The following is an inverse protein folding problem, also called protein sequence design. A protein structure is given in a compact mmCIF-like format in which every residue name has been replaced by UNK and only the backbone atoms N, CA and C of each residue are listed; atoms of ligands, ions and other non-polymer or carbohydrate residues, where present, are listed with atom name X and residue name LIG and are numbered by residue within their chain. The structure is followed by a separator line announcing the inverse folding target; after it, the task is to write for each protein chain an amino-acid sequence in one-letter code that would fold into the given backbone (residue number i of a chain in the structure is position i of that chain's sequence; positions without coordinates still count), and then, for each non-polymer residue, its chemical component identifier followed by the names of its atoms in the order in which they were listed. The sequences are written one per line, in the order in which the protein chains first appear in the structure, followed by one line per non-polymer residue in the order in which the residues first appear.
data_IF_450611396744
#
_entry.id   IF_450611396744
#
_cell.length_a   1.000
_cell.length_b   1.000
_cell.length_c   1.000
_cell.angle_alpha   90.00
_cell.angle_beta   90.00
_cell.angle_gamma   90.00
#
_symmetry.space_group_name_H-M   'P 1'
#
loop_
_entity.id
_entity.type
_entity.pdbx_description
1 polymer ?
#
# COMPACT_ATOMS: atom_id res chain seq x y z
N UNK A 1 -19.42 -4.72 32.35
CA UNK A 1 -18.65 -5.30 31.69
C UNK A 1 -18.46 -5.34 30.23
N UNK A 2 -17.57 -4.65 29.51
CA UNK A 2 -17.44 -4.08 27.96
C UNK A 2 -17.48 -5.60 27.32
N UNK A 3 -18.59 -5.96 26.23
CA UNK A 3 -18.85 -7.07 26.09
C UNK A 3 -18.60 -6.92 24.22
N UNK A 4 -17.49 -7.37 23.82
CA UNK A 4 -17.48 -7.89 22.40
C UNK A 4 -18.06 -9.28 22.13
N UNK A 5 -18.56 -9.27 21.03
CA UNK A 5 -19.07 -10.49 20.41
C UNK A 5 -19.11 -10.48 18.58
N UNK A 6 -19.27 -12.07 18.12
CA UNK A 6 -19.02 -12.74 17.05
C UNK A 6 -19.47 -12.74 16.98
N UNK A 7 -21.32 -12.04 15.90
CA UNK A 7 -22.19 -13.09 15.50
C UNK A 7 -21.92 -13.24 14.28
N UNK A 8 -22.89 -14.70 14.34
CA UNK A 8 -22.62 -15.14 12.51
C UNK A 8 -23.97 -14.89 12.02
N UNK A 9 -23.69 -14.19 10.26
CA UNK A 9 -24.78 -13.94 9.70
C UNK A 9 -25.43 -14.84 8.99
N UNK A 10 -24.24 -15.35 8.60
CA UNK A 10 -24.60 -16.65 7.18
C UNK A 10 -23.91 -18.23 7.93
N UNK A 11 -24.59 -19.08 7.48
CA UNK A 11 -23.95 -20.04 7.16
C UNK A 11 -22.33 -20.54 6.65
N UNK A 12 -21.45 -21.04 7.74
CA UNK A 12 -20.40 -20.83 7.83
C UNK A 12 -19.11 -21.49 8.39
N UNK A 13 -17.99 -21.48 8.13
CA UNK A 13 -17.21 -22.68 8.64
C UNK A 13 -15.88 -21.56 9.23
N UNK A 14 -15.70 -22.01 10.89
CA UNK A 14 -14.33 -21.45 11.20
C UNK A 14 -13.60 -22.61 11.02
N UNK A 15 -12.20 -21.49 10.22
CA UNK A 15 -10.82 -22.37 9.54
C UNK A 15 -9.89 -21.90 10.63
N UNK A 16 -8.79 -22.69 10.85
CA UNK A 16 -7.53 -22.70 11.50
C UNK A 16 -6.81 -21.66 11.16
N UNK A 17 -6.89 -21.84 9.46
CA UNK A 17 -6.17 -20.67 8.76
C UNK A 17 -6.70 -20.13 7.86
N UNK A 18 -6.59 -18.67 7.25
CA UNK A 18 -7.23 -18.05 6.14
C UNK A 18 -7.25 -18.63 4.76
N UNK A 19 -7.73 -19.56 4.38
CA UNK A 19 -7.98 -20.45 3.33
C UNK A 19 -9.42 -20.53 2.93
N UNK A 20 -9.62 -21.20 1.77
CA UNK A 20 -11.02 -21.62 1.43
C UNK A 20 -10.81 -23.04 2.21
N UNK A 21 -12.29 -23.35 2.37
CA UNK A 21 -12.48 -24.51 3.05
C UNK A 21 -12.50 -25.86 2.32
N UNK A 22 -12.26 -26.03 1.26
CA UNK A 22 -11.76 -26.74 0.61
C UNK A 22 -10.21 -27.47 0.52
N UNK A 23 -9.62 -26.26 0.92
CA UNK A 23 -8.02 -26.85 1.22
C UNK A 23 -7.72 -27.37 2.69
N UNK A 24 -8.78 -27.13 3.48
CA UNK A 24 -8.51 -27.17 5.34
C UNK A 24 -8.90 -28.13 5.17
N UNK A 25 -7.89 -29.51 6.50
CA UNK A 25 -8.60 -31.03 6.75
C UNK A 25 -9.79 -30.77 7.41
N UNK A 26 -10.52 -31.76 8.10
CA UNK A 26 -11.61 -31.65 8.61
C UNK A 26 -11.25 -31.16 9.95
N UNK A 27 -10.24 -31.45 10.60
CA UNK A 27 -10.10 -30.84 12.28
C UNK A 27 -9.90 -29.54 12.10
N UNK A 28 -9.30 -28.99 10.48
CA UNK A 28 -8.90 -27.23 10.70
C UNK A 28 -10.26 -26.64 10.79
N UNK A 29 -11.78 -27.02 10.53
CA UNK A 29 -12.70 -26.91 10.02
C UNK A 29 -14.01 -26.33 11.58
N UNK A 30 -14.50 -25.87 11.66
CA UNK A 30 -15.77 -25.98 12.05
C UNK A 30 -17.14 -25.09 12.13
N UNK A 31 -17.99 -25.91 11.64
CA UNK A 31 -19.38 -25.47 10.54
C UNK A 31 -20.03 -24.76 12.05
N UNK A 32 -20.64 -23.65 11.51
CA UNK A 32 -21.29 -22.83 12.18
C UNK A 32 -22.44 -21.92 11.94
N UNK A 33 -23.54 -22.14 11.85
CA UNK A 33 -25.22 -21.73 11.66
C UNK A 33 -25.24 -20.52 11.89
N UNK A 34 -26.07 -19.48 11.05
CA UNK A 34 -26.22 -18.31 11.00
C UNK A 34 -27.35 -18.12 12.28
N UNK A 35 -27.00 -17.19 13.19
CA UNK A 35 -27.59 -16.28 14.39
C UNK A 35 -26.54 -16.70 15.40
N UNK A 36 -25.58 -17.83 15.29
CA UNK A 36 -25.12 -18.02 16.62
C UNK A 36 -23.70 -16.64 16.83
N UNK A 37 -23.37 -16.52 17.99
CA UNK A 37 -22.26 -15.39 18.85
C UNK A 37 -22.00 -16.47 19.91
N UNK A 38 -20.78 -15.21 19.84
CA UNK A 38 -19.60 -15.81 20.55
C UNK A 38 -18.82 -15.04 21.75
N UNK A 39 -18.67 -14.31 22.56
CA UNK A 39 -18.04 -13.52 23.14
C UNK A 39 -16.01 -13.92 22.79
N UNK A 40 -15.97 -13.10 22.29
CA UNK A 40 -14.44 -12.96 21.99
C UNK A 40 -13.38 -11.68 22.85
N UNK A 41 -12.44 -11.82 22.83
CA UNK A 41 -11.51 -11.27 23.67
C UNK A 41 -10.70 -10.49 22.32
N UNK A 42 -10.88 -10.94 21.19
CA UNK A 42 -10.11 -9.80 20.18
C UNK A 42 -10.66 -10.39 18.56
N UNK A 43 -10.28 -9.38 17.74
CA UNK A 43 -10.49 -9.57 16.91
C UNK A 43 -9.11 -8.62 15.70
N UNK A 44 -9.01 -9.50 14.25
CA UNK A 44 -8.70 -8.67 13.67
C UNK A 44 -8.17 -9.17 11.92
N UNK A 45 -8.28 -8.14 11.23
CA UNK A 45 -8.63 -8.34 9.87
C UNK A 45 -7.29 -8.35 9.34
N UNK A 46 -5.98 -8.24 9.61
CA UNK A 46 -4.78 -7.91 9.28
C UNK A 46 -3.82 -8.04 10.28
N UNK A 47 -2.58 -8.54 9.98
CA UNK A 47 -1.22 -8.85 10.54
C UNK A 47 -0.40 -7.99 10.04
N UNK A 48 1.14 -8.38 10.54
CA UNK A 48 1.95 -7.72 9.98
C UNK A 48 2.65 -8.28 8.60
N UNK A 49 2.04 -9.50 7.98
CA UNK A 49 2.01 -10.03 6.88
C UNK A 49 1.12 -9.80 5.83
N UNK A 50 -0.17 -8.93 5.84
CA UNK A 50 -1.29 -8.62 5.47
C UNK A 50 -1.98 -8.96 5.80
N UNK A 51 -3.54 -8.70 5.14
CA UNK A 51 -4.70 -9.26 5.25
C UNK A 51 -5.08 -10.95 5.41
N UNK A 52 -6.03 -11.14 5.95
CA UNK A 52 -6.60 -12.88 6.23
C UNK A 52 -7.31 -12.83 5.02
N UNK A 53 -6.61 -12.59 3.57
CA UNK A 53 -7.36 -13.17 2.77
C UNK A 53 -8.69 -13.16 2.69
N UNK A 54 -9.74 -11.77 3.28
CA UNK A 54 -11.17 -12.21 2.92
C UNK A 54 -11.64 -12.62 4.33
N UNK A 55 -11.08 -12.83 5.56
CA UNK A 55 -11.06 -13.25 6.93
C UNK A 55 -10.96 -12.59 8.11
N UNK A 56 -11.82 -12.54 8.94
CA UNK A 56 -11.74 -12.45 10.32
C UNK A 56 -11.04 -12.98 10.87
N UNK A 57 -9.66 -12.93 11.83
CA UNK A 57 -9.25 -13.36 12.72
C UNK A 57 -9.98 -13.14 13.84
N UNK A 58 -10.86 -14.06 15.01
CA UNK A 58 -10.73 -13.66 15.96
C UNK A 58 -10.59 -15.06 17.29
N UNK A 59 -10.38 -14.41 18.18
CA UNK A 59 -10.23 -15.24 19.57
C UNK A 59 -11.36 -15.49 20.68
N UNK A 60 -12.01 -16.16 20.93
CA UNK A 60 -12.86 -16.55 21.88
C UNK A 60 -12.56 -16.26 23.17
N UNK A 61 -13.15 -15.45 23.88
CA UNK A 61 -12.98 -15.55 25.53
C UNK A 61 -13.07 -15.95 26.50
N UNK A 62 -14.01 -17.13 26.58
CA UNK A 62 -14.43 -17.72 27.25
C UNK A 62 -13.94 -19.32 27.17
N UNK A 63 -13.09 -20.06 28.09
CA UNK A 63 -12.67 -21.13 27.24
C UNK A 63 -13.70 -22.26 27.78
N UNK A 64 -14.60 -22.32 28.67
CA UNK A 64 -15.94 -23.03 28.36
C UNK A 64 -16.78 -23.52 26.56
N UNK A 65 -15.80 -22.42 25.78
CA UNK A 65 -16.23 -22.06 24.53
C UNK A 65 -15.32 -22.56 23.31
N UNK A 66 -14.37 -22.83 24.29
CA UNK A 66 -13.11 -23.45 22.99
C UNK A 66 -13.36 -24.39 22.19
N UNK A 67 -13.70 -24.01 20.59
CA UNK A 67 -13.41 -24.88 20.12
C UNK A 67 -12.37 -26.18 19.56
N UNK A 68 -12.53 -27.46 19.79
CA UNK A 68 -11.53 -28.21 20.08
C UNK A 68 -10.65 -28.21 20.72
N UNK A 69 -10.57 -27.67 22.00
CA UNK A 69 -9.74 -26.76 22.64
C UNK A 69 -9.02 -25.75 22.42
N UNK A 70 -9.23 -24.77 20.99
CA UNK A 70 -8.92 -23.77 20.72
C UNK A 70 -9.21 -22.82 20.48
N UNK A 71 -9.01 -21.05 21.11
CA UNK A 71 -9.96 -20.11 21.40
C UNK A 71 -9.51 -19.36 19.96
N UNK A 72 -8.22 -19.16 19.15
CA UNK A 72 -7.87 -18.52 18.18
C UNK A 72 -8.50 -19.48 16.32
N UNK A 73 -9.36 -18.80 15.79
CA UNK A 73 -10.17 -18.95 14.28
C UNK A 73 -10.48 -17.99 13.42
N UNK A 74 -10.38 -18.38 12.37
CA UNK A 74 -10.64 -17.10 11.02
C UNK A 74 -12.09 -17.69 10.85
N UNK A 75 -12.81 -16.46 10.52
CA UNK A 75 -13.82 -16.59 9.41
C UNK A 75 -14.56 -15.67 8.67
N UNK A 76 -14.65 -16.13 7.62
CA UNK A 76 -14.95 -15.41 6.59
C UNK A 76 -15.70 -13.74 6.87
N UNK A 77 -15.28 -12.86 6.42
CA UNK A 77 -15.28 -11.40 6.48
C UNK A 77 -17.37 -11.36 6.21
N UNK A 78 -17.58 -11.99 5.24
CA UNK A 78 -19.02 -11.22 5.11
C UNK A 78 -20.48 -12.52 5.94
N UNK A 79 -19.69 -13.08 6.50
CA UNK A 79 -20.49 -13.87 6.96
C UNK A 79 -20.50 -14.05 8.52
N UNK A 80 -19.80 -13.11 9.11
CA UNK A 80 -19.82 -12.71 10.54
C UNK A 80 -20.11 -10.85 10.64
N UNK A 81 -20.36 -10.54 12.18
CA UNK A 81 -19.98 -8.86 12.18
C UNK A 81 -19.51 -9.53 13.77
N UNK A 82 -18.94 -8.11 13.88
CA UNK A 82 -18.42 -7.83 15.41
C UNK A 82 -19.11 -6.60 16.07
N UNK A 83 -19.55 -7.23 17.51
CA UNK A 83 -20.38 -5.89 18.03
C UNK A 83 -19.51 -5.71 19.00
N UNK A 84 -19.80 -4.56 19.55
CA UNK A 84 -19.03 -3.99 20.79
C UNK A 84 -20.26 -3.19 21.61
N UNK A 85 -20.39 -3.80 22.92
CA UNK A 85 -21.90 -3.52 23.85
C UNK A 85 -22.98 -2.77 22.58
N UNK A 86 -23.11 -3.97 21.84
CA UNK A 86 -24.43 -4.13 21.09
C UNK A 86 -24.04 -3.29 19.85
N UNK A 87 -23.44 -2.47 19.84
CA UNK A 87 -23.13 -2.04 18.46
C UNK A 87 -22.47 -2.54 17.44
N UNK A 88 -22.68 -2.36 16.67
CA UNK A 88 -21.74 -3.29 15.31
C UNK A 88 -20.50 -2.24 15.21
N UNK A 89 -19.52 -2.97 15.52
CA UNK A 89 -17.94 -2.26 15.26
C UNK A 89 -17.17 -2.94 13.75
N UNK A 90 -17.67 -3.80 12.98
CA UNK A 90 -17.49 -4.39 12.19
C UNK A 90 -18.37 -5.28 11.47
N UNK A 91 -18.40 -5.42 10.29
CA UNK A 91 -17.88 -4.79 9.21
C UNK A 91 -18.52 -3.25 9.93
N UNK A 92 -17.94 -1.73 10.12
CA UNK A 92 -18.30 -0.59 10.06
C UNK A 92 -18.82 -0.41 8.84
N UNK A 93 -20.33 0.02 9.45
CA UNK A 93 -21.41 0.51 8.55
C UNK A 93 -21.38 1.34 7.82
N UNK A 94 -21.05 1.65 6.66
CA UNK A 94 -22.55 2.03 5.89
C UNK A 94 -22.26 0.80 4.12
N UNK A 95 -23.05 0.05 4.06
CA UNK A 95 -23.66 -0.91 3.26
C UNK A 95 -22.40 -1.64 2.23
N UNK A 96 -23.42 -3.08 1.89
CA UNK A 96 -22.74 -3.72 1.65
C UNK A 96 -22.59 -3.20 -0.78
N UNK A 97 -21.59 -2.76 -0.62
CA UNK A 97 -21.26 -1.66 -1.63
C UNK A 97 -19.87 -2.87 -2.24
N UNK A 98 -20.41 -3.66 -3.27
CA UNK A 98 -19.35 -4.63 -3.72
C UNK A 98 -18.73 -3.24 -4.62
N UNK A 99 -17.33 -3.38 -4.72
CA UNK A 99 -16.31 -2.58 -5.84
C UNK A 99 -17.00 -3.11 -6.81
N UNK A 100 -16.89 -2.44 -7.81
CA UNK A 100 -17.27 -2.46 -9.19
C UNK A 100 -16.19 -1.98 -10.13
N UNK A 101 -15.45 -3.05 -11.16
CA UNK A 101 -14.30 -2.55 -11.61
C UNK A 101 -14.74 -2.72 -13.11
N UNK A 102 -14.80 -1.11 -13.34
CA UNK A 102 -15.46 -0.57 -15.01
C UNK A 102 -14.22 -0.25 -15.63
N UNK A 103 -14.71 -0.98 -16.96
CA UNK A 103 -13.69 -0.83 -17.87
C UNK A 103 -13.78 0.80 -19.03
N UNK A 104 -12.99 1.51 -19.06
CA UNK A 104 -13.33 2.88 -19.46
C UNK A 104 -13.02 2.96 -20.95
N UNK A 105 -11.90 1.80 -21.17
CA UNK A 105 -11.14 1.95 -22.33
C UNK A 105 -10.86 0.64 -22.78
N UNK A 106 -11.18 -0.10 -23.61
CA UNK A 106 -10.58 -1.56 -24.41
C UNK A 106 -9.25 -1.20 -24.06
N UNK A 107 -9.19 -2.94 -23.52
CA UNK A 107 -7.93 -3.34 -22.60
C UNK A 107 -7.80 -4.85 -22.44
N UNK A 108 -6.03 -5.25 -22.27
CA UNK A 108 -5.85 -6.42 -21.62
C UNK A 108 -6.21 -6.50 -20.19
N UNK A 109 -6.52 -7.60 -19.30
CA UNK A 109 -6.75 -8.02 -18.03
C UNK A 109 -5.65 -9.31 -18.30
N UNK A 110 -4.21 -9.49 -17.60
CA UNK A 110 -3.45 -9.80 -17.45
C UNK A 110 -3.50 -10.94 -16.21
N UNK A 111 -2.15 -11.73 -16.18
CA UNK A 111 -2.27 -12.28 -15.76
C UNK A 111 -0.71 -12.07 -14.25
N UNK A 112 0.33 -11.16 -14.81
CA UNK A 112 0.96 -10.06 -14.47
C UNK A 112 1.28 -8.35 -14.96
N UNK A 113 1.46 -8.02 -13.96
CA UNK A 113 2.07 -6.25 -14.44
C UNK A 113 2.91 -5.79 -15.35
N UNK A 114 2.87 -6.30 -16.44
CA UNK A 114 4.07 -6.64 -17.41
C UNK A 114 3.60 -5.74 -18.47
N UNK A 115 4.38 -5.29 -19.81
CA UNK A 115 4.00 -5.16 -20.87
C UNK A 115 3.30 -6.53 -21.58
N UNK A 116 2.06 -5.77 -22.06
CA UNK A 116 1.80 -7.01 -23.38
C UNK A 116 2.42 -7.55 -24.19
N UNK A 117 2.98 -6.91 -24.41
CA UNK A 117 4.64 -7.90 -25.67
C UNK A 117 4.92 -8.28 -24.71
N UNK A 118 5.28 -9.01 -23.44
CA UNK A 118 6.27 -9.56 -22.83
C UNK A 118 5.25 -10.72 -21.98
N UNK A 119 3.95 -10.58 -22.42
CA UNK A 119 2.92 -11.79 -22.09
C UNK A 119 2.33 -12.89 -23.41
N UNK A 120 2.26 -13.82 -22.99
CA UNK A 120 1.87 -14.77 -23.64
C UNK A 120 0.66 -14.84 -23.96
N UNK A 121 -0.02 -15.21 -25.33
CA UNK A 121 -1.79 -15.32 -25.32
C UNK A 121 -2.39 -15.91 -24.16
N UNK A 122 -1.98 -16.60 -23.67
CA UNK A 122 -2.58 -17.59 -21.89
C UNK A 122 -2.59 -16.22 -21.00
N UNK A 123 -1.74 -15.94 -21.05
CA UNK A 123 -1.50 -14.80 -19.54
C UNK A 123 -2.52 -13.44 -19.96
N UNK A 124 -3.08 -13.01 -21.42
CA UNK A 124 -4.04 -12.70 -21.56
C UNK A 124 -5.55 -12.54 -21.49
N UNK A 125 -6.35 -11.75 -21.59
CA UNK A 125 -7.78 -11.78 -21.98
C UNK A 125 -8.25 -10.60 -22.36
N UNK A 126 -8.44 -9.89 -24.24
CA UNK A 126 -9.43 -9.08 -24.03
C UNK A 126 -10.58 -9.08 -23.63
N UNK A 127 -10.59 -7.27 -23.32
CA UNK A 127 -11.91 -6.90 -22.64
C UNK A 127 -11.93 -5.43 -22.98
N UNK A 128 -13.90 -5.79 -23.46
CA UNK A 128 -14.20 -4.52 -24.35
C UNK A 128 -14.62 -3.50 -23.66
N UNK A 129 -14.41 -2.48 -23.78
CA UNK A 129 -14.96 -0.94 -23.28
C UNK A 129 -16.20 -1.00 -22.66
N UNK A 130 -16.61 -0.69 -21.79
CA UNK A 130 -18.23 -0.87 -21.07
C UNK A 130 -18.11 -1.83 -20.20
N UNK A 131 -16.99 -2.93 -19.95
CA UNK A 131 -17.24 -4.24 -19.44
C UNK A 131 -17.25 -3.93 -18.07
N UNK A 132 -18.14 -4.19 -16.98
CA UNK A 132 -17.97 -4.23 -15.23
C UNK A 132 -17.86 -5.45 -15.16
N UNK A 133 -17.08 -5.22 -13.64
CA UNK A 133 -17.37 -6.63 -12.92
C UNK A 133 -17.38 -6.11 -11.51
N UNK A 134 -18.11 -7.01 -10.79
CA UNK A 134 -17.78 -7.01 -9.04
C UNK A 134 -16.52 -7.56 -8.88
N UNK A 135 -15.86 -6.99 -7.89
CA UNK A 135 -14.87 -7.22 -7.29
C UNK A 135 -15.11 -7.70 -5.94
N UNK A 136 -14.76 -8.87 -5.44
CA UNK A 136 -13.87 -9.37 -4.15
C UNK A 136 -13.01 -8.22 -3.55
N UNK A 137 -12.12 -7.74 -4.60
CA UNK A 137 -11.12 -7.37 -3.81
C UNK A 137 -10.19 -6.50 -4.95
N UNK A 138 -9.70 -5.38 -4.38
CA UNK A 138 -8.92 -4.65 -5.76
C UNK A 138 -7.33 -4.36 -4.79
N UNK A 139 -6.28 -3.82 -5.05
CA UNK A 139 -5.41 -3.11 -4.64
C UNK A 139 -4.11 -2.63 -6.20
N UNK A 140 -4.00 -1.47 -5.77
CA UNK A 140 -2.81 -0.59 -6.96
C UNK A 140 -1.69 -0.78 -6.36
N UNK A 141 -1.14 -1.38 -5.41
CA UNK A 141 0.43 -2.08 -4.88
C UNK A 141 0.01 -2.39 -3.66
N UNK A 142 1.43 -2.97 -3.36
CA UNK A 142 1.57 -3.42 -2.46
C UNK A 142 2.72 -3.28 -1.56
N UNK A 143 3.56 -4.41 -0.31
CA UNK A 143 4.25 -3.62 0.36
C UNK A 143 5.83 -3.70 -0.67
N UNK A 144 5.70 -4.06 -1.75
CA UNK A 144 7.18 -4.14 -2.88
C UNK A 144 6.60 -2.63 -3.41
N UNK A 145 5.58 -2.21 -4.09
CA UNK A 145 5.07 -1.19 -4.89
C UNK A 145 4.18 -1.02 -5.52
N UNK A 146 3.75 -0.28 -6.15
CA UNK A 146 2.22 -0.60 -7.44
C UNK A 146 2.81 -0.99 -8.31
N UNK A 147 1.69 -1.84 -8.96
CA UNK A 147 1.79 -2.84 -9.95
C UNK A 147 2.10 -2.51 -11.38
N UNK A 148 3.18 -1.31 -11.42
CA UNK A 148 3.55 -1.35 -12.58
C UNK A 148 2.73 -0.46 -13.65
N UNK A 149 2.02 0.60 -12.36
CA UNK A 149 0.92 1.21 -13.27
C UNK A 149 -0.79 0.13 -13.61
N UNK A 150 -0.38 -0.97 -12.64
CA UNK A 150 -1.68 -1.67 -12.66
C UNK A 150 -2.72 -1.52 -11.33
N UNK A 151 -4.11 -2.11 -12.06
CA UNK A 151 -4.73 -2.44 -10.38
C UNK A 151 -4.60 -4.10 -10.71
N UNK A 152 -4.48 -4.48 -9.55
CA UNK A 152 -4.84 -6.00 -9.50
C UNK A 152 -6.25 -6.06 -8.85
N UNK A 153 -6.74 -7.13 -9.17
CA UNK A 153 -8.39 -6.88 -8.60
C UNK A 153 -8.37 -8.70 -8.58
N UNK A 154 -9.01 -9.15 -8.08
CA UNK A 154 -10.41 -10.33 -7.97
C UNK A 154 -11.50 -10.36 -8.16
N UNK A 155 -12.08 -11.17 -8.91
CA UNK A 155 -13.61 -10.78 -9.46
C UNK A 155 -13.94 -11.44 -8.45
N UNK A 156 -15.71 -11.28 -7.71
CA UNK A 156 -16.63 -11.25 -6.78
C UNK A 156 -17.21 -12.59 -7.41
N UNK A 157 -18.04 -12.99 -8.99
CA UNK A 157 -18.73 -13.97 -9.06
C UNK A 157 -18.00 -14.99 -9.79
N UNK A 158 -17.84 -16.52 -9.76
CA UNK A 158 -17.55 -17.24 -9.77
C UNK A 158 -18.00 -17.43 -11.96
N UNK A 159 -18.99 -17.22 -11.86
CA UNK A 159 -19.69 -16.90 -13.45
C UNK A 159 -18.76 -16.08 -14.55
N UNK A 160 -17.88 -14.97 -13.54
CA UNK A 160 -17.19 -13.95 -14.15
C UNK A 160 -15.91 -14.48 -13.89
N UNK A 161 -15.61 -15.81 -13.33
CA UNK A 161 -14.02 -16.29 -13.93
C UNK A 161 -13.40 -16.20 -14.94
N UNK A 162 -12.38 -15.30 -15.36
CA UNK A 162 -11.62 -16.12 -17.12
C UNK A 162 -11.00 -16.62 -17.00
N UNK A 163 -10.68 -17.97 -18.05
CA UNK A 163 -10.40 -18.96 -17.85
C UNK A 163 -10.48 -19.91 -16.58
N UNK A 164 -11.61 -19.92 -15.94
CA UNK A 164 -11.67 -20.11 -14.46
C UNK A 164 -10.56 -19.85 -13.10
N UNK A 165 -9.83 -18.41 -13.36
CA UNK A 165 -9.46 -17.87 -12.95
C UNK A 165 -9.86 -16.41 -12.31
N UNK A 166 -10.01 -16.32 -11.01
CA UNK A 166 -10.74 -14.85 -10.42
C UNK A 166 -9.71 -13.57 -10.50
N UNK A 167 -8.31 -13.93 -10.02
CA UNK A 167 -7.82 -12.58 -10.11
C UNK A 167 -6.67 -12.44 -11.47
N UNK A 168 -6.63 -10.87 -11.90
CA UNK A 168 -6.26 -10.03 -13.09
C UNK A 168 -6.04 -9.01 -12.48
N UNK A 169 -4.96 -8.55 -13.56
CA UNK A 169 -4.48 -7.21 -13.64
C UNK A 169 -5.13 -6.29 -14.51
N UNK A 170 -5.33 -4.77 -14.14
CA UNK A 170 -5.57 -3.92 -15.61
C UNK A 170 -5.09 -3.12 -15.43
N UNK A 171 -4.45 -2.47 -16.77
CA UNK A 171 -4.01 -1.30 -16.93
C UNK A 171 -4.89 0.07 -16.27
N UNK A 172 -4.34 0.92 -15.12
CA UNK A 172 -4.94 2.01 -14.14
C UNK A 172 -5.63 2.63 -15.38
N UNK A 173 -5.31 3.50 -16.03
CA UNK A 173 -5.79 4.02 -17.00
C UNK A 173 -6.90 3.69 -18.29
N UNK A 174 -7.56 2.36 -17.98
CA UNK A 174 -8.31 2.06 -18.81
C UNK A 174 -9.40 1.36 -18.00
N UNK A 175 -9.44 1.70 -16.86
CA UNK A 175 -10.59 1.09 -15.18
C UNK A 175 -10.39 1.83 -14.55
N UNK A 176 -11.47 1.89 -14.04
CA UNK A 176 -11.66 2.75 -12.44
C UNK A 176 -12.70 1.59 -11.95
N UNK A 177 -11.90 2.05 -10.52
CA UNK A 177 -12.96 0.84 -8.87
C UNK A 177 -14.00 2.24 -8.51
N UNK A 178 -15.17 1.56 -8.58
CA UNK A 178 -16.55 2.53 -8.07
C UNK A 178 -16.92 1.49 -7.03
N UNK A 179 -16.98 2.45 -5.84
CA UNK A 179 -17.72 1.65 -4.58
C UNK A 179 -18.95 2.69 -4.38
N UNK A 180 -19.93 2.49 -4.49
CA UNK A 180 -21.57 3.01 -3.99
C UNK A 180 -21.42 3.89 -5.45
N UNK A 181 -21.24 3.85 -6.49
CA UNK A 181 -21.63 4.41 -8.39
C UNK A 181 -20.55 5.52 -7.68
N UNK A 182 -19.53 5.76 -6.69
CA UNK A 182 -18.26 6.92 -6.22
C UNK A 182 -17.32 6.34 -7.17
N UNK A 183 -16.14 7.05 -7.98
CA UNK A 183 -15.05 6.09 -8.20
C UNK A 183 -14.05 6.46 -7.06
N UNK A 184 -13.65 5.14 -6.65
CA UNK A 184 -13.04 4.91 -5.29
C UNK A 184 -11.49 4.87 -5.63
N UNK A 185 -11.19 4.82 -7.26
CA UNK A 185 -10.28 4.51 -8.46
C UNK A 185 -10.25 5.01 -9.02
N UNK A 186 -9.74 5.88 -10.22
CA UNK A 186 -8.39 6.55 -9.15
C UNK A 186 -8.79 7.48 -8.41
N UNK A 187 -8.28 7.37 -7.16
CA UNK A 187 -8.55 8.64 -5.86
C UNK A 187 -9.04 9.69 -6.59
N UNK A 188 -9.87 10.28 -6.35
CA UNK A 188 -10.58 11.81 -6.64
C UNK A 188 -9.56 13.06 -5.99
N UNK A 189 -8.51 13.58 -7.07
CA UNK A 189 -7.97 14.16 -6.59
C UNK A 189 -8.60 16.08 -6.15
N UNK A 190 -8.91 16.00 -5.16
CA UNK A 190 -9.35 17.21 -4.32
C UNK A 190 -9.09 18.16 -5.16
N UNK A 191 -10.20 19.60 -5.46
CA UNK A 191 -9.90 20.18 -6.43
C UNK A 191 -8.88 21.25 -5.44
N UNK A 192 -8.02 21.24 -6.77
CA UNK A 192 -6.82 22.68 -6.19
C UNK A 192 -7.11 23.72 -6.99
N UNK A 193 -7.42 24.63 -6.35
CA UNK A 193 -7.68 26.00 -6.72
C UNK A 193 -6.49 26.68 -7.26
N UNK A 194 -5.75 26.00 -8.47
CA UNK A 194 -4.61 26.73 -8.79
C UNK A 194 -4.61 26.29 -10.03
N UNK A 195 -4.63 27.16 -11.57
CA UNK A 195 -4.91 26.96 -13.12
C UNK A 195 -4.32 25.71 -13.47
N UNK A 196 -4.54 24.68 -13.81
CA UNK A 196 -3.32 23.66 -14.02
C UNK A 196 -3.00 24.18 -15.60
N UNK A 197 -2.02 24.47 -16.21
CA UNK A 197 -1.32 24.73 -17.31
C UNK A 197 -1.96 23.09 -18.04
N UNK A 198 -2.67 23.74 -19.37
CA UNK A 198 -3.35 22.59 -20.04
C UNK A 198 -3.31 21.09 -20.66
N UNK A 199 -3.92 20.83 -20.39
CA UNK A 199 -4.13 19.04 -20.88
C UNK A 199 -2.75 18.73 -22.26
N UNK A 200 -1.68 17.97 -21.53
CA UNK A 200 -1.16 17.45 -22.32
C UNK A 200 -1.44 15.95 -22.90
N UNK A 201 -1.10 15.73 -24.62
CA UNK A 201 -2.04 14.77 -24.95
C UNK A 201 -1.52 13.99 -24.70
N UNK A 202 -2.48 12.66 -24.74
CA UNK A 202 -2.43 11.04 -24.35
C UNK A 202 -1.43 10.50 -25.60
N UNK A 203 -0.86 9.53 -24.73
CA UNK A 203 0.43 8.88 -24.57
C UNK A 203 0.98 8.53 -25.96
N UNK A 204 1.70 9.56 -26.55
CA UNK A 204 2.89 9.09 -27.45
C UNK A 204 3.92 8.29 -26.31
N UNK A 205 5.12 7.49 -26.87
CA UNK A 205 6.00 6.67 -26.50
C UNK A 205 6.16 7.52 -25.42
N UNK A 206 6.70 7.12 -24.29
CA UNK A 206 7.19 7.39 -22.98
C UNK A 206 8.62 8.50 -23.39
N UNK A 207 8.52 9.70 -23.27
CA UNK A 207 9.92 10.27 -23.02
C UNK A 207 10.72 9.67 -22.74
N UNK A 208 11.72 9.33 -23.09
CA UNK A 208 13.37 8.80 -22.95
C UNK A 208 13.55 9.76 -21.88
N UNK A 209 13.69 8.91 -20.33
CA UNK A 209 14.13 10.02 -19.24
C UNK A 209 15.51 10.38 -20.06
N UNK A 210 15.97 11.62 -19.64
CA UNK A 210 17.18 12.71 -20.14
C UNK A 210 18.18 12.47 -19.06
N UNK A 211 17.69 11.99 -17.63
CA UNK A 211 19.12 11.97 -16.56
C UNK A 211 20.03 10.70 -16.91
N UNK A 212 21.26 11.42 -15.99
CA UNK A 212 22.20 9.90 -16.00
C UNK A 212 21.62 8.40 -15.78
N UNK A 213 21.83 7.73 -16.97
CA UNK A 213 21.45 6.14 -16.47
C UNK A 213 22.34 5.48 -15.32
N UNK A 214 21.73 4.50 -14.65
CA UNK A 214 22.48 3.66 -13.73
C UNK A 214 21.72 2.25 -13.62
N UNK A 215 22.31 2.22 -12.90
CA UNK A 215 22.26 0.46 -12.56
C UNK A 215 21.80 0.25 -11.03
N UNK A 216 20.58 -0.32 -10.83
CA UNK A 216 20.20 -0.94 -9.15
C UNK A 216 20.49 -2.28 -9.03
N UNK A 217 21.20 -2.45 -7.61
CA UNK A 217 21.42 -3.80 -7.02
C UNK A 217 19.77 -4.83 -7.35
N UNK A 218 19.68 -5.95 -7.80
CA UNK A 218 18.75 -6.74 -8.00
C UNK A 218 18.19 -6.40 -9.11
N UNK A 219 18.62 -5.39 -9.86
CA UNK A 219 17.47 -5.57 -10.90
C UNK A 219 18.35 -5.44 -12.41
N UNK A 220 17.59 -5.85 -13.30
CA UNK A 220 18.05 -5.96 -14.79
C UNK A 220 17.66 -4.87 -15.63
N UNK A 221 16.51 -4.04 -15.21
CA UNK A 221 16.12 -2.51 -15.84
C UNK A 221 17.11 -1.21 -15.89
N UNK A 222 17.34 -0.25 -16.59
CA UNK A 222 17.96 0.84 -16.69
C UNK A 222 17.44 1.73 -15.85
N UNK A 223 18.08 2.17 -14.98
CA UNK A 223 17.57 3.59 -14.66
C UNK A 223 17.96 4.79 -14.74
N UNK A 224 17.07 5.88 -14.39
CA UNK A 224 17.63 7.47 -15.05
C UNK A 224 17.68 8.58 -13.07
N UNK A 225 18.22 9.06 -13.45
CA UNK A 225 18.51 10.22 -12.23
C UNK A 225 17.39 11.10 -12.42
N UNK A 226 16.36 11.82 -13.35
CA UNK A 226 15.44 12.45 -13.56
C UNK A 226 14.16 11.20 -13.59
N UNK A 227 14.16 9.73 -13.48
CA UNK A 227 13.11 9.49 -13.17
C UNK A 227 12.43 9.35 -11.55
N UNK A 228 10.98 9.60 -11.21
CA UNK A 228 10.51 9.03 -9.99
C UNK A 228 10.66 8.11 -9.85
N UNK A 229 11.27 7.84 -8.04
CA UNK A 229 11.54 6.55 -7.20
C UNK A 229 10.54 5.79 -7.38
N UNK A 230 9.36 6.55 -7.14
CA UNK A 230 7.73 5.77 -7.34
C UNK A 230 6.71 6.26 -8.00
N UNK A 231 5.88 5.50 -9.01
CA UNK A 231 5.25 6.16 -10.22
C UNK A 231 4.43 7.53 -9.42
N UNK A 232 3.99 8.27 -10.20
CA UNK A 232 3.18 9.65 -9.89
C UNK A 232 4.14 10.37 -8.75
N UNK A 233 5.03 9.39 -8.48
CA UNK A 233 5.92 10.28 -7.21
C UNK A 233 7.04 11.60 -8.00
N UNK A 234 6.85 12.64 -7.16
CA UNK A 234 7.66 14.10 -6.34
C UNK A 234 8.96 13.70 -6.60
N UNK A 235 9.48 12.55 -6.40
CA UNK A 235 10.94 12.32 -5.65
C UNK A 235 11.72 11.70 -7.07
N UNK A 236 13.17 11.99 -7.27
CA UNK A 236 14.06 11.45 -8.09
C UNK A 236 14.80 10.34 -7.70
N UNK A 237 15.63 9.25 -8.39
CA UNK A 237 16.42 9.08 -8.43
C UNK A 237 17.57 9.74 -8.19
N UNK A 238 17.61 10.71 -9.28
CA UNK A 238 18.42 12.16 -8.34
C UNK A 238 18.63 12.92 -7.70
N UNK A 239 17.72 13.23 -6.97
CA UNK A 239 17.39 13.10 -5.36
C UNK A 239 18.24 12.33 -4.25
N UNK A 240 17.63 11.24 -4.34
CA UNK A 240 17.85 9.83 -4.02
C UNK A 240 19.51 9.74 -3.83
N UNK A 241 20.01 9.66 -4.98
CA UNK A 241 21.66 9.01 -5.53
C UNK A 241 22.65 10.21 -5.45
N UNK A 242 22.34 11.37 -5.35
CA UNK A 242 23.07 12.74 -6.03
C UNK A 242 23.19 12.85 -7.30
N UNK A 243 22.68 12.45 -7.96
CA UNK A 243 22.46 12.66 -9.81
C UNK A 243 24.07 11.49 -10.24
N UNK A 244 22.87 10.29 -9.35
CA UNK A 244 23.99 8.91 -9.69
C UNK A 244 25.19 9.22 -9.47
N UNK A 245 25.78 9.88 -8.36
CA UNK A 245 27.15 9.17 -7.89
C UNK A 245 27.03 9.25 -6.70
N UNK A 246 25.96 8.59 -6.07
CA UNK A 246 25.99 7.80 -5.02
C UNK A 246 24.63 6.50 -5.11
N UNK A 247 25.52 5.34 -5.82
CA UNK A 247 24.39 4.21 -6.09
C UNK A 247 24.43 3.70 -4.86
N UNK A 248 23.29 3.30 -4.56
CA UNK A 248 22.94 2.05 -3.76
C UNK A 248 23.46 0.98 -3.75
N UNK A 249 24.45 0.04 -3.03
CA UNK A 249 25.21 -1.04 -3.35
C UNK A 249 24.30 -2.84 -2.91
N UNK A 250 22.95 -2.00 -2.03
CA UNK A 250 22.75 -3.66 -1.86
C UNK A 250 20.64 -3.87 -2.41
N UNK A 251 20.49 -4.25 -2.40
CA UNK A 251 19.10 -4.36 -3.27
C UNK A 251 18.50 -4.44 -1.60
N UNK A 252 19.02 -4.02 -0.58
CA UNK A 252 18.22 -3.95 0.91
C UNK A 252 18.19 -1.88 0.79
N UNK A 253 19.17 -1.41 0.65
CA UNK A 253 19.24 0.10 0.21
C UNK A 253 18.16 0.43 -0.92
N UNK A 254 17.96 0.04 -2.01
CA UNK A 254 16.77 0.26 -2.73
C UNK A 254 15.63 0.17 -2.31
N UNK A 255 14.99 -1.03 -1.45
CA UNK A 255 13.69 -1.33 -0.73
C UNK A 255 13.73 -0.04 0.72
N UNK A 256 14.79 0.52 0.91
CA UNK A 256 14.56 1.46 2.05
C UNK A 256 14.57 2.69 1.21
N UNK A 257 15.13 3.05 0.15
CA UNK A 257 14.83 4.08 -0.81
C UNK A 257 13.12 4.45 -0.76
N UNK A 258 12.74 3.16 -1.29
CA UNK A 258 11.36 3.38 -2.12
C UNK A 258 10.60 3.64 -1.01
N UNK A 259 11.11 2.77 0.17
CA UNK A 259 9.78 2.84 1.07
C UNK A 259 9.87 4.06 1.79
N UNK A 260 10.87 4.68 1.82
CA UNK A 260 11.31 6.44 2.44
C UNK A 260 10.43 7.59 1.74
N UNK A 261 10.31 6.91 0.49
CA UNK A 261 10.07 7.74 -0.97
C UNK A 261 8.13 7.59 -1.11
N UNK A 262 7.80 6.40 -0.53
CA UNK A 262 6.57 6.07 -0.22
C UNK A 262 5.98 7.70 1.02
N UNK A 263 6.67 7.69 2.26
CA UNK A 263 6.05 7.87 3.33
C UNK A 263 6.68 9.55 3.57
N UNK A 264 7.64 9.88 2.69
CA UNK A 264 7.69 11.45 2.12
C UNK A 264 6.53 11.70 1.24
N UNK A 265 6.64 10.78 0.02
CA UNK A 265 5.32 11.36 -0.53
C UNK A 265 3.87 11.79 0.18
N UNK A 266 3.42 10.85 1.01
CA UNK A 266 2.86 11.11 1.58
C UNK A 266 2.67 12.38 2.91
N UNK A 267 4.08 12.95 3.16
CA UNK A 267 4.25 13.96 3.89
C UNK A 267 3.98 15.20 3.02
N UNK A 268 4.46 15.10 2.07
CA UNK A 268 4.15 16.48 0.60
C UNK A 268 2.95 16.75 0.82
N UNK A 269 2.17 15.67 0.54
CA UNK A 269 0.41 15.57 0.35
C UNK A 269 0.10 16.85 0.92
N UNK A 270 0.47 15.89 2.51
CA UNK A 270 -0.49 16.17 3.53
C UNK A 270 0.37 17.59 4.00
N UNK A 271 1.11 18.60 3.46
CA UNK A 271 1.78 19.91 3.62
C UNK A 271 1.17 20.76 2.69
N UNK A 272 1.35 20.05 1.49
CA UNK A 272 0.96 20.43 -0.28
C UNK A 272 1.92 21.79 -0.50
N UNK A 273 3.04 21.52 -0.17
CA UNK A 273 4.00 21.69 -0.32
C UNK A 273 5.29 21.05 -1.22
N UNK A 274 6.56 21.59 -1.94
CA UNK A 274 7.27 21.01 -2.49
C UNK A 274 8.54 20.73 -1.45
N UNK A 275 9.16 19.75 -1.06
CA UNK A 275 10.13 18.83 -0.62
C UNK A 275 11.58 19.17 -1.24
N UNK A 276 12.40 20.15 -0.77
CA UNK A 276 13.38 20.29 -1.22
C UNK A 276 14.61 19.09 -0.63
N UNK A 277 15.52 18.59 -1.33
CA UNK A 277 15.90 17.20 -0.62
C UNK A 277 17.27 18.01 -0.56
N UNK A 278 18.14 17.84 0.65
CA UNK A 278 19.34 18.04 0.99
C UNK A 278 20.14 16.81 1.11
N UNK A 279 19.70 15.84 1.79
CA UNK A 279 20.45 14.59 1.71
C UNK A 279 19.55 13.54 1.89
N UNK A 280 19.75 12.50 0.95
CA UNK A 280 19.45 11.74 1.29
C UNK A 280 20.46 10.16 1.35
N UNK A 281 20.13 9.21 0.26
CA UNK A 281 21.21 8.08 0.14
C UNK A 281 22.59 8.38 0.64
N UNK A 282 23.70 8.42 1.43
CA UNK A 282 25.00 8.80 1.61
C UNK A 282 25.84 7.41 2.08
N UNK A 283 26.49 7.37 0.97
CA UNK A 283 27.48 6.27 1.48
C UNK A 283 28.85 6.51 2.34
N UNK A 284 29.85 5.42 2.89
CA UNK A 284 30.48 5.88 4.08
C UNK A 284 31.21 7.31 4.39
N UNK A 285 32.00 7.29 2.60
CA UNK A 285 32.99 8.60 2.43
C UNK A 285 32.22 9.99 2.68
N UNK A 286 30.76 9.87 2.17
CA UNK A 286 30.16 11.23 2.11
C UNK A 286 29.62 11.25 3.33
N UNK A 287 29.24 10.38 3.87
CA UNK A 287 28.90 10.56 5.57
C UNK A 287 30.14 11.06 6.66
N UNK A 288 30.82 10.29 6.58
CA UNK A 288 31.77 11.63 7.43
C UNK A 288 32.44 12.50 7.08
N UNK A 289 32.40 12.96 5.56
CA UNK A 289 33.09 14.55 4.84
C UNK A 289 31.25 15.27 5.72
N UNK A 290 30.36 14.92 5.80
CA UNK A 290 29.34 15.77 6.37
C UNK A 290 29.29 15.29 7.85
N UNK A 291 30.12 14.87 8.47
CA UNK A 291 30.07 14.62 10.05
C UNK A 291 29.11 13.82 10.37
N UNK A 292 28.52 12.76 9.81
CA UNK A 292 27.37 11.63 10.14
C UNK A 292 28.11 10.70 11.30
N UNK A 293 27.34 10.47 11.86
CA UNK A 293 27.59 9.63 12.62
C UNK A 293 27.44 7.80 12.27
N UNK A 294 28.10 6.78 12.62
CA UNK A 294 28.76 5.59 12.47
C UNK A 294 27.28 4.98 12.38
N UNK A 295 26.30 4.85 13.20
CA UNK A 295 25.59 4.25 12.81
C UNK A 295 24.06 5.40 12.03
N UNK A 296 24.38 5.95 11.44
CA UNK A 296 23.45 6.52 10.54
C UNK A 296 22.62 6.15 9.34
N UNK A 297 21.10 6.29 9.44
CA UNK A 297 20.12 5.51 8.83
C UNK A 297 20.34 6.33 7.05
N UNK A 298 21.43 7.16 6.69
CA UNK A 298 21.52 7.44 5.74
C UNK A 298 22.35 6.75 4.89
N UNK A 299 23.20 5.98 5.51
CA UNK A 299 24.57 4.57 5.07
C UNK A 299 23.30 3.86 4.65
N UNK A 300 22.14 3.34 4.61
CA UNK A 300 20.82 2.37 4.79
C UNK A 300 20.06 2.69 3.64
N UNK A 301 20.10 4.32 3.14
CA UNK A 301 19.11 4.59 2.62
C UNK A 301 17.45 4.95 2.75
N UNK A 302 17.39 5.10 3.90
CA UNK A 302 16.58 5.16 4.80
C UNK A 302 16.39 6.35 5.62
N UNK A 303 16.98 7.30 5.44
CA UNK A 303 16.65 8.38 5.97
C UNK A 303 16.74 9.51 4.77
N UNK A 304 16.39 10.56 5.11
CA UNK A 304 16.56 12.05 4.12
C UNK A 304 16.54 13.17 5.18
N UNK A 305 17.29 14.44 4.64
CA UNK A 305 16.91 15.81 5.35
C UNK A 305 16.58 16.51 4.08
N UNK A 306 15.47 17.02 4.68
CA UNK A 306 14.41 18.40 3.72
C UNK A 306 13.96 19.31 4.61
N UNK A 307 14.18 20.34 3.50
CA UNK A 307 13.85 21.96 3.66
C UNK A 307 12.87 22.11 2.74
N UNK A 308 11.95 22.78 3.16
CA UNK A 308 9.97 23.17 2.74
C UNK A 308 9.87 24.30 2.97
N UNK A 309 10.00 25.38 1.64
CA UNK A 309 10.02 26.70 1.62
C UNK A 309 8.73 26.90 2.71
N UNK A 310 8.96 28.20 3.32
CA UNK A 310 7.83 28.93 4.18
C UNK A 310 8.06 28.00 5.27
N UNK A 311 8.39 27.10 5.81
CA UNK A 311 8.25 26.30 6.88
C UNK A 311 9.92 26.43 7.48
N UNK A 312 9.42 26.22 8.72
CA UNK A 312 10.99 25.78 9.48
C UNK A 312 11.02 24.22 10.25
N UNK A 313 12.00 23.49 9.93
CA UNK A 313 12.22 22.22 10.25
C UNK A 313 10.90 21.47 11.27
N UNK A 314 11.03 22.26 12.38
CA UNK A 314 10.00 22.24 13.66
C UNK A 314 8.51 22.24 12.90
N UNK A 315 8.38 23.04 12.27
CA UNK A 315 6.77 22.78 11.62
C UNK A 315 6.55 21.81 11.21
N UNK A 316 7.22 21.71 9.66
CA UNK A 316 7.12 20.09 9.13
C UNK A 316 7.14 19.04 9.96
N UNK A 317 8.17 18.69 11.13
CA UNK A 317 8.37 17.42 12.60
C UNK A 317 6.82 17.43 12.54
N UNK A 318 6.35 18.55 13.43
CA UNK A 318 5.23 18.53 13.96
C UNK A 318 4.10 18.26 13.36
N UNK A 319 4.15 18.17 11.81
CA UNK A 319 2.95 18.09 10.66
C UNK A 319 2.86 16.39 10.63
N UNK A 320 4.22 15.86 10.95
CA UNK A 320 4.13 14.26 10.50
C UNK A 320 4.19 13.49 11.77
N UNK A 321 5.00 14.01 12.63
CA UNK A 321 5.27 13.67 14.02
C UNK A 321 4.07 12.62 14.65
N UNK A 322 2.95 12.62 14.44
CA UNK A 322 2.16 11.72 15.05
C UNK A 322 2.00 10.48 14.15
N UNK A 323 2.36 10.22 13.05
CA UNK A 323 1.93 9.09 11.89
C UNK A 323 3.38 8.68 11.30
N UNK A 324 4.19 9.54 11.42
CA UNK A 324 5.87 8.86 10.98
C UNK A 324 5.90 7.74 12.02
N UNK A 325 6.63 6.75 10.66
CA UNK A 325 7.02 5.23 11.76
C UNK A 325 8.13 5.31 11.92
N UNK A 326 9.19 6.22 11.81
CA UNK A 326 10.60 6.39 12.36
C UNK A 326 11.06 7.11 13.21
N UNK A 327 12.42 7.64 12.78
CA UNK A 327 12.87 9.17 13.34
C UNK A 327 12.73 10.24 12.98
N UNK A 328 12.27 11.58 13.56
CA UNK A 328 12.04 12.72 13.13
C UNK A 328 12.90 13.51 14.20
N UNK A 329 14.01 14.37 13.12
CA UNK A 329 14.62 15.36 13.78
C UNK A 329 14.72 16.96 13.19
N UNK A 330 15.49 17.89 14.33
CA UNK A 330 14.98 19.33 14.04
C UNK A 330 16.34 19.55 14.27
N UNK A 331 17.04 20.29 13.17
CA UNK A 331 18.64 20.69 13.27
C UNK A 331 18.32 22.26 14.20
N UNK A 332 19.35 22.23 14.71
CA UNK A 332 19.72 23.67 15.66
C UNK A 332 20.53 24.60 14.78
N UNK A 333 20.16 26.29 14.92
CA UNK A 333 21.26 26.92 14.67
C UNK A 333 20.55 27.42 13.25
N UNK A 334 21.74 27.25 12.53
CA UNK A 334 21.55 28.00 10.79
C UNK A 334 20.67 27.15 10.01
N UNK A 335 20.69 25.56 10.29
CA UNK A 335 19.79 24.52 9.98
C UNK A 335 18.57 23.83 9.94
N UNK A 336 18.34 25.48 11.11
CA UNK A 336 16.76 25.36 11.40
C UNK A 336 16.05 25.00 10.71
N UNK A 337 15.59 25.16 9.32
CA UNK A 337 15.16 25.30 8.03
C UNK A 337 14.92 23.35 7.49
N UNK A 338 15.41 22.76 7.93
CA UNK A 338 15.65 21.42 7.67
C UNK A 338 15.31 20.47 8.97
N UNK A 339 14.48 19.51 8.25
CA UNK A 339 14.07 18.47 9.05
C UNK A 339 14.95 17.05 8.66
N UNK A 340 14.99 16.22 9.55
CA UNK A 340 15.94 14.47 9.05
C UNK A 340 14.27 14.10 9.79
N UNK A 341 14.21 12.70 8.52
CA UNK A 341 13.37 11.64 8.62
C UNK A 341 13.66 10.58 8.30
N UNK A 342 13.20 9.50 8.96
CA UNK A 342 13.92 8.71 8.67
C UNK A 342 12.69 6.88 9.02
N UNK A 343 13.05 5.87 8.78
CA UNK A 343 12.01 4.84 8.65
C UNK A 343 12.87 3.79 9.37
N UNK A 344 13.72 3.91 10.41
CA UNK A 344 14.20 3.06 11.04
C UNK A 344 13.81 2.88 12.55
N UNK A 345 13.86 3.00 13.64
CA UNK A 345 13.45 3.14 15.17
C UNK A 345 13.01 4.38 15.67
N UNK A 346 11.44 4.00 15.70
CA UNK A 346 11.22 5.49 16.44
C UNK A 346 11.85 6.41 17.74
N UNK A 347 11.55 7.31 17.12
CA UNK A 347 12.71 8.75 17.73
C UNK A 347 12.93 9.86 17.46
N UNK A 348 12.47 10.82 18.09
CA UNK A 348 12.44 12.61 18.29
C UNK A 348 13.14 12.85 19.28
N UNK A 349 14.33 14.01 18.15
CA UNK A 349 15.05 15.08 18.77
C UNK A 349 15.16 16.18 18.16
N UNK A 350 16.33 17.05 18.87
CA UNK A 350 15.59 18.86 18.55
C UNK A 350 14.54 19.82 18.77
N UNK A 351 13.82 18.85 19.39
CA UNK A 351 12.95 19.62 19.60
C UNK A 351 13.04 20.88 21.10
#
# INVERSE_FOLDING_TARGET
MVRQVLRVTQNTVFKRRPVQASQLEPEERYSVSAGATLEIQSYAYADANGEFDGHIKFAIANQAYYIRGMNTWYVYNRHAQVEFDGKVVYPQEEQAASFILKVTDSTLFKRRPLQSSQLSAEEVQAIAKGASFELQSYAYADAQGDFNSHIKFALEKQEDYIRGLSTWFVYEQHAQVEFDNDVVYPIPQVPSSTPSPAPSPAPGAPRPFQGRSFKLPGNQSTFYTDQPIIPGGNFTWGEATKNGTRIPKTTREVSNILALARQLQRARNQIGRPFRITSWYRPEPYNRQAGGVRNSQHLNGSAVDVSVSGYSGRQVANAVMSWWPGGVGVYPGNRRHIVHLDIGGRRKWGF
#
